data_IF_021839471617
#
_entry.id   IF_021839471617
#
_cell.length_a   1.000
_cell.length_b   1.000
_cell.length_c   1.000
_cell.angle_alpha   90.00
_cell.angle_beta   90.00
_cell.angle_gamma   90.00
#
_symmetry.space_group_name_H-M   'P 1'
#
loop_
_entity.id
_entity.type
_entity.pdbx_description
1 polymer ?
#
# COMPACT_ATOMS: atom_id res chain seq x y z
N UNK A 1 -3.98 -14.93 19.56
CA UNK A 1 -2.20 -14.80 19.03
C UNK A 1 -2.25 -15.23 17.74
N UNK A 2 -3.37 -15.66 16.96
CA UNK A 2 -3.23 -15.70 15.51
C UNK A 2 -4.05 -14.35 14.67
N UNK A 3 -4.45 -13.26 15.44
CA UNK A 3 -5.01 -12.50 14.87
C UNK A 3 -3.67 -11.08 14.88
N UNK A 4 -2.78 -10.86 15.95
CA UNK A 4 -1.24 -10.33 15.81
C UNK A 4 -0.45 -10.85 14.72
N UNK A 5 -0.50 -11.76 14.72
CA UNK A 5 0.36 -12.28 13.53
C UNK A 5 0.13 -12.15 12.33
N UNK A 6 -1.29 -11.32 11.97
CA UNK A 6 -1.99 -11.36 10.77
C UNK A 6 -1.41 -10.20 10.69
N UNK A 7 -2.15 -8.93 11.92
CA UNK A 7 -1.66 -7.65 12.28
C UNK A 7 -0.39 -7.14 11.55
N UNK A 8 0.69 -7.70 12.31
CA UNK A 8 2.23 -7.51 11.88
C UNK A 8 2.21 -7.89 10.59
N UNK A 9 1.72 -8.55 9.95
CA UNK A 9 2.07 -9.24 8.48
C UNK A 9 1.54 -7.75 7.55
N UNK A 10 0.50 -7.55 8.10
CA UNK A 10 0.38 -6.00 7.34
C UNK A 10 0.85 -4.55 7.53
N UNK A 11 1.16 -4.29 8.77
CA UNK A 11 2.41 -3.80 9.06
C UNK A 11 3.62 -3.03 8.05
N UNK A 12 3.87 -4.92 8.18
CA UNK A 12 5.17 -4.69 7.39
C UNK A 12 4.99 -4.57 5.84
N UNK A 13 3.59 -5.82 5.26
CA UNK A 13 3.86 -5.02 3.84
C UNK A 13 3.51 -3.50 4.07
N UNK A 14 2.49 -2.72 4.53
CA UNK A 14 2.29 -0.90 4.07
C UNK A 14 3.43 -0.53 4.46
N UNK A 15 4.63 -0.76 5.24
CA UNK A 15 6.26 -0.50 5.87
C UNK A 15 6.40 -0.38 3.95
N UNK A 16 6.96 -1.74 3.26
CA UNK A 16 7.31 -2.23 2.30
C UNK A 16 7.03 -1.43 1.09
N UNK A 17 5.63 -1.14 1.11
CA UNK A 17 5.06 -0.29 -0.21
C UNK A 17 5.27 1.56 0.16
N UNK A 18 5.33 1.50 1.22
CA UNK A 18 5.53 2.76 1.66
C UNK A 18 7.07 3.31 0.44
N UNK A 19 8.19 2.51 1.40
CA UNK A 19 9.66 2.07 0.84
C UNK A 19 9.87 2.38 -1.04
N UNK A 20 9.28 1.05 -1.50
CA UNK A 20 9.29 1.36 -2.87
C UNK A 20 8.27 2.63 -3.50
N UNK A 21 7.35 2.79 -2.70
CA UNK A 21 7.14 4.25 -3.56
C UNK A 21 8.10 5.17 -3.44
N UNK A 22 8.70 5.65 -2.52
CA UNK A 22 9.54 6.30 -1.86
C UNK A 22 10.87 6.23 -2.65
N UNK A 23 11.17 4.91 -3.17
CA UNK A 23 12.00 4.51 -3.81
C UNK A 23 11.85 4.97 -5.13
N UNK A 24 10.69 4.62 -5.48
CA UNK A 24 10.15 5.55 -7.02
C UNK A 24 9.81 6.63 -7.16
N UNK A 25 9.85 7.29 -6.30
CA UNK A 25 10.07 9.12 -6.25
C UNK A 25 8.63 9.60 -6.61
N UNK A 26 7.90 8.61 -6.30
CA UNK A 26 6.42 8.95 -6.10
C UNK A 26 5.73 9.35 -4.81
N UNK A 27 4.80 10.37 -4.93
CA UNK A 27 4.28 10.95 -3.84
C UNK A 27 2.50 9.79 -3.66
N UNK A 28 1.79 9.57 -2.49
CA UNK A 28 1.04 8.22 -2.51
C UNK A 28 -0.10 9.74 -3.59
N UNK A 29 -0.07 10.19 -3.77
CA UNK A 29 -1.81 11.07 -4.92
C UNK A 29 -0.72 10.31 -6.36
N UNK A 30 0.54 10.30 -6.84
CA UNK A 30 1.33 10.19 -7.55
C UNK A 30 0.77 8.64 -7.86
N UNK A 31 1.17 7.78 -7.41
CA UNK A 31 0.81 6.43 -7.18
C UNK A 31 -0.65 6.02 -7.20
N UNK A 32 -1.34 6.74 -6.18
CA UNK A 32 -2.88 6.65 -6.59
C UNK A 32 -3.50 6.74 -7.50
N UNK A 33 -3.08 7.94 -8.33
CA UNK A 33 -3.48 8.38 -9.76
C UNK A 33 -3.11 7.53 -10.75
N UNK A 34 -1.96 6.45 -10.51
CA UNK A 34 -1.46 5.20 -11.74
C UNK A 34 -2.17 4.31 -11.36
N UNK A 35 -2.63 3.94 -10.21
CA UNK A 35 -3.30 2.71 -9.56
C UNK A 35 -4.83 2.89 -9.61
N UNK A 36 -5.61 3.97 -10.19
CA UNK A 36 -7.01 4.75 -10.09
C UNK A 36 -7.06 4.24 -8.76
N UNK A 37 -6.72 4.74 -7.82
CA UNK A 37 -7.16 5.08 -6.25
C UNK A 37 -6.81 6.70 -5.98
N UNK A 38 -7.33 6.63 -4.47
CA UNK A 38 -6.89 8.29 -4.31
C UNK A 38 -5.86 8.24 -3.38
N UNK A 39 -4.89 9.17 -3.08
CA UNK A 39 -3.84 8.94 -2.53
C UNK A 39 -3.90 8.59 -0.91
N UNK A 40 -4.84 9.60 -0.55
CA UNK A 40 -5.61 9.16 0.73
C UNK A 40 -5.46 7.33 1.00
N UNK A 41 -6.24 6.84 -0.19
CA UNK A 41 -6.44 5.34 0.18
C UNK A 41 -4.54 4.68 0.10
N UNK A 42 -4.21 5.04 -0.39
CA UNK A 42 -2.63 4.66 -0.28
C UNK A 42 -1.95 4.89 0.58
N UNK A 43 -2.05 5.93 1.21
CA UNK A 43 -1.84 6.04 2.76
C UNK A 43 -2.47 5.43 4.27
N UNK A 44 -3.34 4.91 4.05
CA UNK A 44 -4.28 3.96 4.38
C UNK A 44 -3.69 2.40 4.49
N UNK A 45 -3.69 2.33 3.49
CA UNK A 45 -2.71 0.98 2.84
C UNK A 45 -1.45 1.06 3.27
N UNK A 46 -0.25 2.26 3.55
CA UNK A 46 0.75 2.39 4.26
C UNK A 46 0.72 2.02 5.48
N UNK A 47 -0.07 2.44 6.03
CA UNK A 47 -0.41 2.15 8.05
C UNK A 47 -1.09 1.26 8.33
N UNK A 48 -1.40 0.42 7.49
CA UNK A 48 -2.38 -0.92 7.56
C UNK A 48 -3.60 -0.68 8.00
N UNK A 49 -3.79 0.62 7.83
CA UNK A 49 -5.59 0.56 8.68
C UNK A 49 -6.69 -0.05 7.48
N UNK A 50 -6.17 0.20 6.24
CA UNK A 50 -7.06 -0.97 5.42
C UNK A 50 -6.05 -1.90 4.29
N UNK A 51 -6.92 -2.96 3.90
CA UNK A 51 -6.03 -3.84 3.28
C UNK A 51 -6.52 -3.71 1.75
N UNK A 52 -5.59 -3.49 0.62
CA UNK A 52 -5.92 -3.67 -0.35
C UNK A 52 -7.00 -4.28 -0.83
N UNK A 53 -8.09 -4.47 -1.83
CA UNK A 53 -8.47 -5.26 -2.53
C UNK A 53 -7.61 -6.08 -3.54
N UNK A 54 -7.76 -7.34 -3.98
CA UNK A 54 -6.43 -8.00 -4.85
C UNK A 54 -6.20 -7.23 -6.12
N UNK A 55 -7.37 -6.27 -6.71
CA UNK A 55 -7.43 -6.27 -8.48
C UNK A 55 -6.44 -4.41 -8.03
N UNK A 56 -6.51 -3.86 -7.13
CA UNK A 56 -5.95 -2.71 -6.71
C UNK A 56 -4.39 -2.94 -6.00
N UNK A 57 -4.05 -3.85 -5.02
CA UNK A 57 -2.71 -4.45 -5.38
C UNK A 57 -1.63 -4.43 -6.20
N UNK A 58 -2.74 -5.48 -7.07
CA UNK A 58 -2.01 -5.94 -8.45
C UNK A 58 -1.51 -5.08 -9.36
N UNK A 59 -2.63 -3.52 -9.81
CA UNK A 59 -2.75 -2.13 -9.89
C UNK A 59 -1.33 -1.65 -9.18
N UNK A 60 -1.11 -1.62 -8.45
CA UNK A 60 0.06 -1.23 -7.32
C UNK A 60 1.25 -1.78 -7.95
N UNK A 61 1.40 -3.07 -7.84
CA UNK A 61 2.93 -3.80 -8.40
C UNK A 61 2.82 -3.73 -9.64
N UNK A 62 1.63 -3.01 -10.71
CA UNK A 62 1.80 -2.69 -12.14
C UNK A 62 2.93 -1.50 -11.89
N UNK A 63 3.08 -0.83 -11.22
CA UNK A 63 3.68 0.69 -11.17
C UNK A 63 4.35 0.48 -10.48
N UNK A 64 4.96 -0.12 -9.54
CA UNK A 64 6.33 -0.20 -8.86
C UNK A 64 7.10 -1.66 -8.85
#
# INVERSE_FOLDING_TARGET
MANASRQAAWEFWGTELKRRREDAGLTQEALGRRAFVSGGYIGQFEQAIRKPQLDVAVRIDEVL
#
